data_IF_336751939271
#
_entry.id   IF_336751939271
#
_cell.length_a   1.000
_cell.length_b   1.000
_cell.length_c   1.000
_cell.angle_alpha   90.00
_cell.angle_beta   90.00
_cell.angle_gamma   90.00
#
_symmetry.space_group_name_H-M   'P 1'
#
loop_
_entity.id
_entity.type
_entity.pdbx_description
1 polymer ?
#
# COMPACT_ATOMS: atom_id res chain seq x y z
N UNK A 1 74.05 -80.83 -35.90
CA UNK A 1 72.43 -80.83 -36.42
C UNK A 1 71.67 -79.63 -36.32
N UNK A 2 72.11 -79.02 -37.80
CA UNK A 2 71.11 -77.98 -38.12
C UNK A 2 70.93 -76.36 -37.50
N UNK A 3 71.94 -75.66 -38.17
CA UNK A 3 72.02 -74.57 -38.79
C UNK A 3 70.75 -73.47 -38.46
N UNK A 4 70.63 -72.38 -39.10
CA UNK A 4 71.80 -71.28 -39.22
C UNK A 4 71.15 -69.81 -39.24
N UNK A 5 71.69 -68.64 -38.45
CA UNK A 5 71.68 -67.51 -38.91
C UNK A 5 70.50 -66.43 -39.05
N UNK A 6 70.15 -65.57 -38.33
CA UNK A 6 71.10 -64.00 -38.81
C UNK A 6 70.54 -63.21 -39.16
N UNK A 7 69.12 -62.26 -38.63
CA UNK A 7 69.27 -60.83 -38.25
C UNK A 7 68.21 -59.78 -38.84
N UNK A 8 68.41 -58.41 -39.14
CA UNK A 8 68.95 -58.00 -37.68
C UNK A 8 67.47 -56.65 -37.43
N UNK A 9 67.68 -56.27 -36.32
CA UNK A 9 66.48 -55.30 -35.69
C UNK A 9 66.53 -53.88 -36.50
N UNK A 10 65.56 -52.85 -36.40
CA UNK A 10 65.80 -51.61 -35.61
C UNK A 10 64.95 -51.47 -34.90
N UNK A 11 64.70 -50.89 -33.79
CA UNK A 11 64.57 -50.17 -32.24
C UNK A 11 63.13 -49.21 -31.85
N UNK A 12 62.29 -49.73 -31.51
CA UNK A 12 61.12 -48.61 -31.07
C UNK A 12 59.68 -49.22 -29.87
N UNK A 13 60.56 -48.92 -28.84
CA UNK A 13 59.81 -48.38 -27.61
C UNK A 13 59.14 -49.46 -27.32
N UNK A 14 59.43 -49.83 -25.91
CA UNK A 14 58.50 -51.11 -24.79
C UNK A 14 56.96 -50.84 -24.27
N UNK A 15 55.97 -51.29 -24.66
CA UNK A 15 54.86 -51.26 -24.35
C UNK A 15 54.64 -51.27 -22.92
N UNK A 16 54.28 -49.78 -22.26
CA UNK A 16 53.86 -50.02 -20.82
C UNK A 16 52.28 -50.40 -20.62
N UNK A 17 51.87 -51.73 -20.28
CA UNK A 17 50.85 -52.42 -19.15
C UNK A 17 49.82 -51.20 -18.85
N UNK A 18 48.97 -52.01 -19.90
CA UNK A 18 47.16 -51.42 -19.02
C UNK A 18 46.65 -52.23 -18.19
N UNK A 19 46.97 -51.56 -16.83
CA UNK A 19 45.48 -52.17 -15.76
C UNK A 19 44.46 -51.76 -15.60
N UNK A 20 43.91 -52.03 -15.33
CA UNK A 20 42.15 -52.67 -15.62
C UNK A 20 41.39 -51.30 -15.02
N UNK A 21 40.75 -50.78 -15.60
CA UNK A 21 39.65 -49.69 -15.94
C UNK A 21 38.90 -49.40 -14.96
N UNK A 22 38.88 -48.52 -14.03
CA UNK A 22 38.70 -47.59 -12.69
C UNK A 22 36.93 -47.25 -13.34
N UNK A 23 36.28 -47.42 -12.25
CA UNK A 23 34.54 -47.42 -12.06
C UNK A 23 34.50 -46.51 -12.38
N UNK A 24 33.47 -46.02 -13.43
CA UNK A 24 32.86 -44.42 -13.68
C UNK A 24 31.41 -44.67 -12.10
N UNK A 25 31.93 -44.12 -10.99
CA UNK A 25 30.87 -43.87 -10.40
C UNK A 25 29.74 -42.97 -11.26
N UNK A 26 28.74 -43.34 -11.17
CA UNK A 26 27.34 -42.46 -11.64
C UNK A 26 26.77 -41.70 -10.72
N UNK A 27 27.33 -40.62 -10.58
CA UNK A 27 26.02 -39.65 -9.72
C UNK A 27 24.67 -39.72 -10.25
N UNK A 28 24.02 -40.53 -9.98
CA UNK A 28 22.37 -40.00 -9.91
C UNK A 28 21.71 -38.36 -10.28
N UNK A 29 22.00 -37.88 -10.93
CA UNK A 29 21.06 -36.60 -10.25
C UNK A 29 19.75 -36.92 -10.52
N UNK A 30 19.18 -37.05 -9.33
CA UNK A 30 17.82 -36.94 -10.07
C UNK A 30 17.26 -35.50 -10.56
N UNK A 31 17.59 -35.44 -11.89
CA UNK A 31 16.63 -34.01 -12.55
C UNK A 31 15.44 -34.34 -12.62
N UNK A 32 14.52 -33.93 -11.64
CA UNK A 32 13.00 -33.98 -12.15
C UNK A 32 12.80 -33.36 -12.98
N UNK A 33 12.42 -33.96 -14.24
CA UNK A 33 11.71 -33.68 -15.32
C UNK A 33 10.45 -32.78 -15.24
N UNK A 34 10.50 -31.50 -16.07
CA UNK A 34 9.32 -30.78 -15.72
C UNK A 34 7.97 -31.10 -16.78
N UNK A 35 6.96 -31.91 -16.04
CA UNK A 35 6.04 -32.41 -16.65
C UNK A 35 5.41 -31.73 -17.73
N UNK A 36 5.28 -32.41 -19.28
CA UNK A 36 4.91 -31.41 -19.90
C UNK A 36 3.25 -31.45 -19.78
N UNK A 37 3.30 -30.19 -19.98
CA UNK A 37 1.63 -29.26 -19.73
C UNK A 37 1.17 -29.07 -20.61
N UNK A 38 0.18 -29.84 -21.63
CA UNK A 38 -1.09 -29.32 -22.41
C UNK A 38 -1.65 -28.32 -21.66
N UNK A 39 -1.76 -26.90 -22.18
CA UNK A 39 -2.59 -25.85 -22.24
C UNK A 39 -3.98 -26.50 -22.18
N UNK A 40 -4.82 -26.73 -21.67
CA UNK A 40 -6.69 -27.16 -21.62
C UNK A 40 -7.76 -25.99 -21.62
N UNK A 41 -7.87 -25.48 -23.05
CA UNK A 41 -8.58 -24.58 -23.13
C UNK A 41 -9.73 -24.86 -22.39
N UNK A 42 -10.45 -23.74 -21.56
CA UNK A 42 -11.87 -24.25 -20.94
C UNK A 42 -12.81 -23.58 -21.80
N UNK A 43 -13.31 -24.71 -22.03
CA UNK A 43 -14.83 -24.72 -22.80
C UNK A 43 -15.71 -23.92 -21.69
N UNK A 44 -16.65 -22.94 -21.77
CA UNK A 44 -17.95 -22.53 -21.04
C UNK A 44 -18.94 -23.56 -20.96
N UNK A 45 -20.07 -23.98 -20.43
CA UNK A 45 -21.14 -24.88 -20.86
C UNK A 45 -21.83 -23.58 -20.61
N UNK A 46 -22.76 -23.53 -21.99
CA UNK A 46 -23.85 -23.04 -21.93
C UNK A 46 -25.02 -23.30 -21.59
N UNK A 47 -25.82 -22.68 -20.32
CA UNK A 47 -27.35 -23.33 -20.08
C UNK A 47 -28.46 -22.54 -20.77
N UNK A 48 -29.47 -23.04 -21.09
CA UNK A 48 -30.75 -22.45 -21.51
C UNK A 48 -31.93 -22.12 -20.70
N UNK A 49 -32.09 -20.81 -19.95
CA UNK A 49 -33.35 -20.52 -19.80
C UNK A 49 -33.12 -18.75 -19.21
N UNK A 50 -33.78 -18.09 -19.89
CA UNK A 50 -33.97 -16.39 -19.56
C UNK A 50 -34.22 -16.50 -18.52
N UNK A 51 -33.26 -15.77 -17.45
CA UNK A 51 -34.04 -14.74 -17.14
C UNK A 51 -32.79 -13.73 -16.78
N UNK A 52 -33.16 -12.19 -17.17
CA UNK A 52 -32.09 -11.39 -17.02
C UNK A 52 -32.30 -10.56 -15.53
N UNK A 53 -31.65 -11.46 -15.03
CA UNK A 53 -31.39 -10.97 -13.60
C UNK A 53 -29.97 -9.44 -13.93
N UNK A 54 -29.56 -8.44 -13.14
CA UNK A 54 -28.67 -7.68 -13.78
C UNK A 54 -27.23 -8.24 -12.85
N UNK A 55 -26.70 -8.76 -13.55
CA UNK A 55 -25.80 -9.44 -13.25
C UNK A 55 -24.20 -8.37 -13.51
N UNK A 56 -23.79 -7.79 -12.00
CA UNK A 56 -22.99 -6.94 -12.09
C UNK A 56 -21.24 -7.69 -12.56
N UNK A 57 -21.04 -9.02 -13.26
CA UNK A 57 -19.72 -9.55 -13.03
C UNK A 57 -19.03 -9.09 -14.56
N UNK A 58 -19.85 -8.56 -15.47
CA UNK A 58 -19.73 -8.34 -16.50
C UNK A 58 -18.61 -7.03 -16.83
N UNK A 59 -17.61 -6.48 -16.43
CA UNK A 59 -16.86 -4.91 -16.38
C UNK A 59 -15.78 -6.12 -17.53
N UNK A 60 -16.62 -6.96 -18.41
CA UNK A 60 -15.17 -6.79 -19.67
C UNK A 60 -14.47 -5.49 -20.15
N UNK A 61 -13.30 -4.47 -19.91
CA UNK A 61 -13.08 -3.90 -20.66
C UNK A 61 -11.28 -3.74 -20.48
N UNK A 62 -10.74 -4.39 -21.53
CA UNK A 62 -9.39 -4.33 -21.93
C UNK A 62 -8.40 -4.95 -21.33
N UNK A 63 -8.02 -6.27 -22.44
CA UNK A 63 -7.10 -7.14 -22.36
C UNK A 63 -6.12 -6.75 -23.21
N UNK A 64 -5.19 -5.33 -22.79
CA UNK A 64 -3.92 -4.61 -23.79
C UNK A 64 -2.70 -5.17 -23.40
N UNK A 65 -1.46 -5.99 -24.41
CA UNK A 65 -0.56 -6.54 -24.10
C UNK A 65 0.58 -5.17 -23.86
N UNK A 66 1.52 -5.35 -23.18
CA UNK A 66 2.81 -4.38 -23.38
C UNK A 66 3.85 -4.96 -22.44
N UNK A 67 5.41 -4.89 -22.81
CA UNK A 67 6.68 -6.15 -22.64
C UNK A 67 6.65 -5.92 -20.86
N UNK A 68 6.81 -6.99 -20.33
CA UNK A 68 7.55 -7.44 -18.71
C UNK A 68 9.36 -7.82 -19.19
N UNK A 69 10.19 -7.86 -18.09
CA UNK A 69 11.23 -7.72 -18.17
C UNK A 69 11.69 -8.99 -18.80
N UNK A 70 10.69 -9.91 -18.88
CA UNK A 70 10.96 -10.99 -19.51
C UNK A 70 10.73 -11.39 -20.57
N UNK A 71 10.53 -9.65 -21.79
CA UNK A 71 10.09 -10.10 -23.27
C UNK A 71 9.11 -10.42 -23.43
N UNK A 72 7.87 -10.44 -22.70
CA UNK A 72 6.43 -10.54 -22.76
C UNK A 72 5.69 -9.74 -22.10
N UNK A 73 4.50 -9.45 -22.42
CA UNK A 73 3.22 -8.84 -22.67
C UNK A 73 2.73 -8.73 -20.74
N UNK A 74 3.71 -7.17 -20.06
CA UNK A 74 3.16 -7.16 -18.33
C UNK A 74 1.25 -7.42 -18.56
N UNK A 75 0.68 -8.53 -17.66
CA UNK A 75 -0.50 -8.68 -17.60
C UNK A 75 -0.75 -7.86 -16.72
N UNK A 76 -1.84 -6.81 -16.81
CA UNK A 76 -2.42 -6.14 -15.58
C UNK A 76 -3.04 -7.32 -15.01
N UNK A 77 -3.03 -7.49 -13.85
CA UNK A 77 -4.08 -8.27 -12.74
C UNK A 77 -5.21 -8.53 -12.67
N UNK A 78 -6.42 -9.19 -12.92
CA UNK A 78 -7.82 -8.28 -12.54
C UNK A 78 -7.77 -8.08 -10.70
N UNK A 79 -8.24 -7.12 -10.74
CA UNK A 79 -8.63 -6.13 -9.40
C UNK A 79 -9.74 -7.67 -8.49
N UNK A 80 -9.41 -7.50 -7.33
CA UNK A 80 -10.57 -8.26 -6.91
C UNK A 80 -11.96 -7.62 -6.82
N UNK A 81 -13.19 -8.02 -6.78
CA UNK A 81 -14.19 -6.85 -7.35
C UNK A 81 -14.70 -6.16 -5.90
N UNK A 82 -14.41 -7.07 -5.06
CA UNK A 82 -14.97 -6.73 -3.42
C UNK A 82 -13.74 -5.39 -3.10
N UNK A 83 -12.48 -5.57 -3.52
CA UNK A 83 -11.78 -4.58 -2.88
C UNK A 83 -12.02 -3.35 -4.22
N UNK A 84 -12.43 -3.59 -5.24
CA UNK A 84 -12.94 -1.93 -6.52
C UNK A 84 -14.22 -1.12 -5.37
N UNK A 85 -15.37 -2.38 -5.40
CA UNK A 85 -16.42 -1.72 -4.79
C UNK A 85 -15.51 -0.76 -3.19
N UNK A 86 -14.93 -1.54 -2.21
CA UNK A 86 -14.86 -0.90 -1.08
C UNK A 86 -13.76 1.01 -1.64
N UNK A 87 -13.18 0.57 -2.60
CA UNK A 87 -12.36 1.80 -3.45
C UNK A 87 -13.06 2.42 -3.60
N UNK A 88 -14.36 2.76 -4.29
CA UNK A 88 -15.53 3.46 -4.93
C UNK A 88 -16.23 3.86 -3.87
N UNK A 89 -16.30 3.08 -3.13
CA UNK A 89 -17.31 3.63 -2.05
C UNK A 89 -16.91 4.51 -1.20
N UNK A 90 -15.28 4.46 -0.81
CA UNK A 90 -14.70 5.17 0.15
C UNK A 90 -14.18 6.42 -0.55
N UNK A 91 -14.26 6.38 -1.81
CA UNK A 91 -13.82 7.87 -1.99
C UNK A 91 -14.92 8.89 -3.10
N UNK A 92 -16.24 7.94 -2.76
CA UNK A 92 -16.99 8.41 -2.86
C UNK A 92 -17.36 9.42 -1.53
N UNK A 93 -17.29 8.48 -0.49
CA UNK A 93 -17.65 9.25 0.81
C UNK A 93 -16.92 10.66 1.34
N UNK A 94 -15.44 10.01 1.35
CA UNK A 94 -14.57 11.19 1.09
C UNK A 94 -14.67 12.45 0.15
N UNK A 95 -15.28 12.11 -1.22
CA UNK A 95 -16.01 13.70 -1.77
C UNK A 95 -17.00 14.05 -1.27
N UNK A 96 -18.04 13.43 -0.81
CA UNK A 96 -18.84 14.23 -0.22
C UNK A 96 -18.58 14.70 1.28
N UNK A 97 -17.69 13.92 1.94
CA UNK A 97 -17.14 14.97 3.04
C UNK A 97 -16.17 16.42 2.59
N UNK A 98 -15.62 16.42 1.56
CA UNK A 98 -15.18 17.62 1.16
C UNK A 98 -16.24 18.27 0.35
N UNK A 99 -17.55 18.41 -0.23
CA UNK A 99 -18.45 18.64 -0.80
C UNK A 99 -18.81 19.63 0.54
N UNK A 100 -19.57 18.67 1.60
CA UNK A 100 -20.60 19.11 3.30
C UNK A 100 -18.98 20.55 3.58
N UNK A 101 -17.96 19.82 3.73
CA UNK A 101 -16.89 20.74 4.18
C UNK A 101 -16.73 22.04 3.65
N UNK A 102 -16.32 22.14 2.25
CA UNK A 102 -16.58 23.27 1.92
C UNK A 102 -17.72 24.08 2.17
N UNK A 103 -18.68 23.57 1.69
CA UNK A 103 -20.19 24.24 2.53
C UNK A 103 -20.23 24.41 3.21
N UNK A 104 -19.80 24.32 4.18
CA UNK A 104 -19.44 24.75 6.19
C UNK A 104 -18.46 26.07 5.62
N UNK A 105 -17.32 25.54 5.21
CA UNK A 105 -15.99 26.68 5.67
C UNK A 105 -16.35 28.10 5.09
N UNK A 106 -16.66 27.87 3.61
CA UNK A 106 -17.48 28.96 2.93
C UNK A 106 -17.93 30.25 3.50
N UNK A 107 -18.81 29.86 3.85
CA UNK A 107 -19.61 30.76 5.19
C UNK A 107 -18.97 31.26 6.28
N UNK A 108 -17.98 30.51 6.85
CA UNK A 108 -17.29 30.56 8.52
C UNK A 108 -15.85 32.01 7.11
N UNK A 109 -15.45 31.52 6.43
CA UNK A 109 -14.27 32.54 6.12
C UNK A 109 -15.15 33.99 5.81
N UNK A 110 -16.62 33.84 4.98
CA UNK A 110 -17.28 34.85 4.88
C UNK A 110 -17.61 35.68 6.22
N UNK A 111 -17.56 35.69 7.32
CA UNK A 111 -17.65 35.82 8.56
C UNK A 111 -19.71 35.81 8.56
N UNK A 112 -20.22 34.43 8.11
CA UNK A 112 -21.44 34.19 8.51
C UNK A 112 -21.27 32.20 8.62
N UNK A 113 -22.65 32.32 9.29
CA UNK A 113 -23.25 30.92 9.62
C UNK A 113 -23.34 30.17 8.69
N UNK A 114 -22.72 29.13 8.72
CA UNK A 114 -23.04 28.09 7.96
C UNK A 114 -24.37 27.41 7.82
N UNK A 115 -24.99 26.66 6.93
CA UNK A 115 -26.22 25.82 6.83
C UNK A 115 -26.04 24.23 6.95
N UNK A 116 -24.92 23.97 6.78
CA UNK A 116 -24.51 22.51 6.55
C UNK A 116 -23.64 22.56 8.21
N UNK A 117 -23.55 21.42 9.05
CA UNK A 117 -22.54 21.29 10.14
C UNK A 117 -21.03 20.60 9.24
N UNK A 118 -20.21 20.74 10.46
CA UNK A 118 -18.88 20.27 9.98
C UNK A 118 -18.87 19.08 9.66
N UNK A 119 -18.35 18.33 8.95
CA UNK A 119 -18.16 16.74 8.55
C UNK A 119 -17.00 16.21 9.52
N UNK A 120 -16.77 15.54 10.35
CA UNK A 120 -15.83 15.19 10.96
C UNK A 120 -14.87 14.59 10.50
N UNK A 121 -15.39 13.80 9.49
CA UNK A 121 -14.51 12.50 8.27
C UNK A 121 -13.73 14.01 7.89
N UNK A 122 -13.60 15.14 7.92
CA UNK A 122 -12.71 15.64 7.00
C UNK A 122 -11.06 15.82 8.12
N UNK A 123 -11.11 15.65 9.29
CA UNK A 123 -10.32 15.43 10.19
C UNK A 123 -9.14 14.00 10.06
N UNK A 124 -9.57 13.18 8.78
CA UNK A 124 -8.93 12.07 7.89
C UNK A 124 -7.79 12.59 7.12
N UNK A 125 -7.82 13.99 6.84
CA UNK A 125 -6.50 14.79 6.18
C UNK A 125 -5.31 15.23 7.34
N UNK A 126 -5.97 15.16 8.45
CA UNK A 126 -4.87 15.56 9.39
C UNK A 126 -4.17 14.69 10.11
N UNK A 127 -3.05 14.31 9.32
CA UNK A 127 -2.28 13.04 10.24
C UNK A 127 -1.72 13.40 11.27
N UNK A 128 -0.95 14.16 11.23
CA UNK A 128 0.10 14.69 12.05
C UNK A 128 -0.50 15.44 13.50
N UNK A 129 -1.63 15.69 13.35
CA UNK A 129 -2.93 15.78 14.21
C UNK A 129 -3.29 14.73 14.77
N UNK A 130 -3.64 13.67 14.29
CA UNK A 130 -4.09 12.52 14.78
C UNK A 130 -2.58 11.99 15.52
N UNK A 131 -1.72 11.87 15.08
CA UNK A 131 -0.27 11.35 15.70
C UNK A 131 -0.22 11.74 17.17
N UNK A 132 -0.31 13.05 17.22
CA UNK A 132 -0.04 13.72 18.01
C UNK A 132 -1.34 13.69 19.52
N UNK A 133 -2.40 13.57 19.19
CA UNK A 133 -3.66 12.77 19.77
C UNK A 133 -3.51 11.82 20.27
N UNK A 134 -2.90 10.94 19.42
CA UNK A 134 -2.58 9.13 19.60
C UNK A 134 -1.04 9.35 20.73
N UNK A 135 -0.46 10.33 20.87
CA UNK A 135 0.58 10.45 21.60
C UNK A 135 0.01 11.21 23.17
N UNK A 136 -1.04 11.98 22.99
CA UNK A 136 -1.36 12.81 23.81
C UNK A 136 -2.71 11.64 24.59
N UNK A 137 -3.36 10.96 24.13
CA UNK A 137 -4.04 9.92 24.55
C UNK A 137 -3.24 8.62 25.18
N UNK A 138 -1.91 8.46 24.96
CA UNK A 138 -1.06 7.28 25.34
C UNK A 138 -0.54 7.87 26.84
N UNK A 139 -0.34 9.33 27.22
CA UNK A 139 0.38 10.16 28.36
C UNK A 139 -0.72 10.19 29.48
N UNK A 140 -1.99 10.90 28.80
CA UNK A 140 -2.90 11.53 30.01
C UNK A 140 -4.06 9.87 30.03
N UNK A 141 -4.54 9.15 28.73
CA UNK A 141 -5.88 8.76 28.94
C UNK A 141 -6.91 9.17 28.15
N UNK A 142 -6.63 11.06 27.76
CA UNK A 142 -7.56 11.58 27.57
C UNK A 142 -7.46 11.77 26.24
N UNK A 143 -8.97 11.71 25.27
CA UNK A 143 -8.86 12.05 23.91
C UNK A 143 -9.35 13.45 23.97
N UNK A 144 -8.41 13.99 22.68
CA UNK A 144 -8.49 15.27 21.96
C UNK A 144 -9.78 15.30 21.89
N UNK A 145 -10.44 16.89 22.61
CA UNK A 145 -11.64 17.38 22.51
C UNK A 145 -11.83 18.06 21.25
N UNK A 146 -10.70 18.17 20.29
CA UNK A 146 -10.72 19.51 19.27
C UNK A 146 -10.65 18.70 18.14
N UNK A 147 -9.98 17.49 17.63
CA UNK A 147 -10.05 16.68 16.56
C UNK A 147 -10.31 14.75 16.71
N UNK A 148 -11.01 14.23 17.44
CA UNK A 148 -11.31 13.22 17.90
C UNK A 148 -11.60 12.33 17.10
N UNK A 149 -12.35 13.04 15.69
CA UNK A 149 -12.29 11.72 14.43
C UNK A 149 -10.99 11.38 14.07
N UNK A 150 -9.90 12.09 13.82
CA UNK A 150 -8.94 12.59 13.51
C UNK A 150 -7.81 11.52 14.62
N UNK A 151 -7.97 11.01 15.18
CA UNK A 151 -7.67 10.14 16.10
C UNK A 151 -8.58 8.87 15.58
N UNK A 152 -9.53 8.92 15.97
CA UNK A 152 -10.33 7.44 15.23
C UNK A 152 -9.49 6.82 14.11
N UNK A 153 -9.80 7.80 12.98
CA UNK A 153 -9.23 7.54 11.85
C UNK A 153 -7.82 7.17 11.30
N UNK A 154 -6.85 7.96 12.52
CA UNK A 154 -5.56 7.57 12.23
C UNK A 154 -5.46 5.63 13.49
N UNK A 155 -6.02 6.11 14.12
CA UNK A 155 -5.81 4.45 15.02
C UNK A 155 -6.47 3.25 14.05
N UNK A 156 -7.33 3.61 13.54
CA UNK A 156 -7.64 2.64 12.65
C UNK A 156 -7.05 2.71 11.46
N UNK A 157 -6.05 3.18 10.45
CA UNK A 157 -5.23 3.31 9.80
C UNK A 157 -4.15 2.65 10.51
N UNK A 158 -3.54 2.51 11.35
CA UNK A 158 -2.50 2.19 12.40
C UNK A 158 -2.52 0.47 12.54
N UNK A 159 -4.03 0.42 12.86
CA UNK A 159 -4.55 -1.05 13.22
C UNK A 159 -4.61 -1.85 12.52
N UNK A 160 -5.69 -0.97 11.56
CA UNK A 160 -5.58 -1.99 9.79
C UNK A 160 -4.71 -2.61 9.46
N UNK A 161 -3.33 -1.66 9.08
CA UNK A 161 -1.25 -1.78 9.18
C UNK A 161 -1.08 -2.52 10.10
N UNK A 162 -1.56 -2.86 11.17
CA UNK A 162 -0.99 -4.14 11.90
C UNK A 162 -1.28 -5.50 11.56
N UNK A 163 -2.40 -5.44 11.41
CA UNK A 163 -3.69 -6.73 11.37
C UNK A 163 -3.25 -7.68 9.84
N UNK A 164 -3.42 -6.75 8.54
CA UNK A 164 -3.24 -7.02 7.64
C UNK A 164 -2.29 -6.10 6.56
N UNK A 165 -1.62 -6.42 7.15
CA UNK A 165 -0.19 -4.95 6.40
C UNK A 165 -0.84 -3.77 5.87
N UNK A 166 -0.01 -3.43 5.05
CA UNK A 166 -0.10 -2.14 4.30
C UNK A 166 -1.75 -1.70 3.51
N UNK A 167 -2.78 -2.40 3.91
CA UNK A 167 -3.75 -2.63 3.16
C UNK A 167 -4.45 -1.14 3.10
N UNK A 168 -4.94 -0.22 3.95
CA UNK A 168 -5.56 1.02 3.90
C UNK A 168 -5.29 0.97 3.05
N UNK A 169 -3.96 1.50 2.20
CA UNK A 169 -3.65 2.31 1.19
C UNK A 169 -3.99 1.39 -0.10
N UNK A 170 -4.42 0.27 -0.28
CA UNK A 170 -4.90 -0.30 -1.52
C UNK A 170 -6.70 -0.58 -1.14
N UNK A 171 -6.90 -0.61 -0.16
CA UNK A 171 -8.81 -0.92 0.05
C UNK A 171 -9.01 0.18 0.24
N UNK A 172 -8.64 1.44 0.90
CA UNK A 172 -9.68 2.26 1.55
C UNK A 172 -9.36 3.62 1.18
N UNK A 173 -7.64 4.03 0.60
CA UNK A 173 -7.19 5.32 0.37
C UNK A 173 -7.62 6.01 -1.02
N UNK A 174 -8.27 6.63 -0.89
CA UNK A 174 -8.81 7.29 -2.72
C UNK A 174 -7.40 7.80 -3.40
N UNK A 175 -6.71 8.44 -2.35
CA UNK A 175 -5.21 8.57 -3.07
C UNK A 175 -4.70 7.36 -4.08
N UNK A 176 -4.75 6.42 -2.83
CA UNK A 176 -4.33 4.91 -3.59
C UNK A 176 -5.54 4.71 -4.93
N UNK A 177 -7.07 4.63 -5.11
CA UNK A 177 -7.37 4.06 -6.01
C UNK A 177 -7.25 5.12 -6.90
N UNK A 178 -7.04 6.36 -7.19
CA UNK A 178 -6.09 7.17 -8.11
C UNK A 178 -4.82 6.80 -8.98
N UNK A 179 -4.29 6.61 -7.48
CA UNK A 179 -2.64 6.22 -8.49
C UNK A 179 -2.78 5.00 -8.95
N UNK A 180 -3.52 3.76 -8.52
CA UNK A 180 -3.66 2.35 -8.93
C UNK A 180 -4.13 3.10 -10.64
N UNK A 181 -5.49 3.64 -10.96
CA UNK A 181 -6.00 3.81 -11.88
C UNK A 181 -4.90 4.72 -12.99
N UNK A 182 -4.69 5.45 -12.36
CA UNK A 182 -2.91 6.46 -13.18
C UNK A 182 -2.35 5.01 -13.60
N UNK A 183 -1.71 4.61 -12.85
CA UNK A 183 -0.40 3.45 -13.38
C UNK A 183 -1.25 2.12 -14.18
N UNK A 184 -2.31 2.08 -14.24
CA UNK A 184 -2.66 1.49 -15.30
C UNK A 184 -3.11 1.63 -16.27
N UNK A 185 -3.64 2.84 -15.95
CA UNK A 185 -3.72 4.00 -17.53
C UNK A 185 -2.11 3.69 -18.30
N UNK A 186 -1.38 4.16 -17.57
CA UNK A 186 -0.11 3.81 -18.16
C UNK A 186 0.41 2.77 -18.70
N UNK A 187 -0.08 1.83 -18.04
CA UNK A 187 0.33 0.57 -19.14
C UNK A 187 -0.38 0.56 -19.73
N UNK A 188 -1.79 0.82 -19.78
CA UNK A 188 -2.58 0.86 -21.29
C UNK A 188 -2.14 1.91 -22.55
N UNK A 189 -2.04 2.99 -21.78
CA UNK A 189 -1.43 3.93 -23.52
C UNK A 189 0.37 3.52 -23.71
N UNK A 190 1.04 2.83 -23.01
CA UNK A 190 2.66 2.94 -22.97
C UNK A 190 2.77 1.96 -23.41
N UNK A 191 2.25 0.51 -23.02
CA UNK A 191 2.46 -0.52 -23.04
C UNK A 191 3.57 -1.12 -21.53
N UNK A 192 4.33 -0.11 -21.17
CA UNK A 192 5.25 0.03 -20.05
C UNK A 192 5.09 0.29 -18.79
N UNK A 193 5.26 -0.15 -17.49
CA UNK A 193 5.58 0.99 -16.32
C UNK A 193 6.93 1.24 -16.42
N UNK A 194 7.85 2.34 -16.10
CA UNK A 194 9.23 2.74 -15.94
C UNK A 194 9.63 2.27 -14.88
N UNK A 195 10.47 1.79 -14.23
CA UNK A 195 11.07 1.20 -13.16
C UNK A 195 12.15 2.34 -12.84
N UNK A 196 12.46 3.38 -12.49
CA UNK A 196 13.90 4.21 -11.86
C UNK A 196 15.05 2.86 -11.69
N UNK A 197 16.57 3.01 -12.24
CA UNK A 197 16.89 2.47 -11.86
C UNK A 197 17.39 2.22 -10.38
N UNK A 198 17.87 1.49 -9.74
CA UNK A 198 18.08 1.19 -8.02
C UNK A 198 18.65 2.30 -7.43
N UNK A 199 19.55 2.56 -8.12
CA UNK A 199 20.56 3.98 -7.70
C UNK A 199 19.71 5.38 -7.62
N UNK A 200 18.55 5.13 -7.96
CA UNK A 200 17.31 5.88 -8.24
C UNK A 200 16.27 5.93 -7.02
N UNK A 201 15.88 4.84 -7.53
CA UNK A 201 14.47 4.16 -6.55
C UNK A 201 15.04 4.36 -5.21
N UNK A 202 16.34 4.09 -4.56
CA UNK A 202 16.31 3.65 -3.47
C UNK A 202 16.60 5.11 -2.52
N UNK A 203 16.98 6.04 -3.25
CA UNK A 203 16.95 7.67 -2.10
C UNK A 203 15.54 7.88 -2.59
N UNK A 204 14.66 8.03 -3.39
CA UNK A 204 13.50 8.68 -3.69
C UNK A 204 12.60 8.16 -3.14
N UNK A 205 12.60 6.69 -2.43
CA UNK A 205 12.15 6.07 -1.58
C UNK A 205 12.69 6.44 -0.46
N UNK A 206 13.91 6.69 0.38
CA UNK A 206 14.16 7.20 1.28
C UNK A 206 13.42 8.55 1.77
N UNK A 207 13.00 9.14 0.76
CA UNK A 207 12.25 10.45 1.09
C UNK A 207 11.15 10.41 2.21
N UNK A 208 9.85 9.65 1.81
CA UNK A 208 8.86 9.79 2.78
C UNK A 208 9.66 8.92 4.04
N UNK A 209 10.21 8.21 4.11
CA UNK A 209 10.77 7.81 5.58
C UNK A 209 12.15 9.04 5.99
N UNK A 210 12.60 9.62 5.61
CA UNK A 210 13.27 11.39 6.12
C UNK A 210 11.57 11.94 6.27
N UNK A 211 10.43 12.51 5.25
CA UNK A 211 9.32 12.64 6.20
C UNK A 211 8.78 12.63 7.26
N UNK A 212 8.56 11.11 7.60
CA UNK A 212 8.20 10.38 8.52
C UNK A 212 9.05 10.73 10.03
N UNK A 213 10.21 10.27 9.41
CA UNK A 213 11.00 10.41 10.59
C UNK A 213 11.02 11.60 11.13
N UNK A 214 11.37 12.93 10.35
CA UNK A 214 10.64 13.88 10.97
C UNK A 214 9.95 14.33 11.84
N UNK A 215 8.75 14.10 11.54
CA UNK A 215 7.32 14.33 12.04
C UNK A 215 7.62 13.03 13.17
N UNK A 216 7.79 12.16 13.43
CA UNK A 216 8.03 10.79 14.56
C UNK A 216 8.75 11.52 15.11
N UNK A 217 10.03 12.08 15.09
CA UNK A 217 11.25 12.96 16.00
C UNK A 217 10.22 14.12 16.53
N UNK A 218 9.62 14.75 15.71
CA UNK A 218 8.88 16.12 16.42
C UNK A 218 7.79 15.93 17.31
N UNK A 219 7.05 14.71 16.92
CA UNK A 219 5.53 14.99 17.85
C UNK A 219 6.42 13.38 18.81
N UNK A 220 7.54 13.03 19.12
CA UNK A 220 7.80 11.64 19.86
C UNK A 220 8.75 12.37 20.55
N UNK A 221 9.90 12.77 20.44
CA UNK A 221 10.97 13.27 20.99
C UNK A 221 11.22 15.12 21.04
N UNK A 222 10.78 15.55 20.33
CA UNK A 222 11.33 16.84 20.73
C UNK A 222 10.24 18.02 21.19
N UNK A 223 8.88 17.47 20.77
CA UNK A 223 7.98 18.65 21.69
C UNK A 223 7.49 17.27 23.37
N UNK A 224 7.30 17.84 24.30
CA UNK A 224 7.17 17.57 25.72
C UNK A 224 5.73 16.90 25.63
N UNK A 225 4.92 16.31 26.18
CA UNK A 225 3.85 15.96 26.44
C UNK A 225 2.65 17.09 26.83
N UNK A 226 3.45 17.91 27.78
CA UNK A 226 2.30 19.63 27.79
C UNK A 226 2.73 20.30 26.59
N UNK A 227 3.63 20.22 25.84
CA UNK A 227 2.86 21.01 24.97
C UNK A 227 2.12 20.64 23.74
N UNK A 228 2.41 19.18 23.34
CA UNK A 228 1.46 18.60 22.53
C UNK A 228 0.30 18.62 23.05
N UNK A 229 -0.02 18.84 24.56
CA UNK A 229 -1.91 19.20 25.08
C UNK A 229 -1.88 20.86 24.55
N UNK A 230 -1.05 21.61 24.61
CA UNK A 230 -1.19 23.17 24.85
C UNK A 230 -1.36 23.22 23.10
N UNK A 231 -0.27 22.56 22.18
CA UNK A 231 -0.77 22.78 21.34
C UNK A 231 -2.36 22.05 20.01
N UNK A 232 -2.83 21.12 21.25
CA UNK A 232 -3.83 20.48 20.18
C UNK A 232 -4.98 21.41 20.86
N UNK A 233 -5.40 22.30 22.02
CA UNK A 233 -5.77 22.98 22.55
C UNK A 233 -5.89 24.20 22.04
N UNK A 234 -4.76 24.74 20.90
CA UNK A 234 -4.35 26.03 20.47
C UNK A 234 -5.32 26.85 19.91
N UNK A 235 -5.56 27.97 19.51
CA UNK A 235 -5.95 28.79 18.53
C UNK A 235 -6.11 27.91 16.83
N UNK A 236 -4.91 27.58 17.12
CA UNK A 236 -4.27 27.04 15.15
C UNK A 236 -4.85 25.46 15.46
N UNK A 237 -5.31 24.92 16.42
CA UNK A 237 -5.42 23.09 16.19
C UNK A 237 -7.07 23.51 15.40
N UNK A 238 -8.07 24.41 16.63
CA UNK A 238 -9.08 24.47 16.37
C UNK A 238 -9.54 25.05 15.01
N UNK A 239 -8.54 25.86 14.08
CA UNK A 239 -8.91 26.20 12.34
C UNK A 239 -7.93 25.28 11.41
N UNK A 240 -7.41 24.32 12.10
CA UNK A 240 -6.18 23.56 11.05
C UNK A 240 -6.95 22.79 9.91
N UNK A 241 -7.96 22.50 9.89
CA UNK A 241 -8.47 21.98 8.73
C UNK A 241 -9.22 22.94 7.65
N UNK A 242 -9.66 24.27 8.12
CA UNK A 242 -9.96 25.02 7.38
C UNK A 242 -8.44 25.74 6.40
N UNK A 243 -7.61 25.77 7.20
CA UNK A 243 -5.98 26.23 7.05
C UNK A 243 -5.10 24.84 5.76
N UNK A 244 -6.06 23.93 5.67
CA UNK A 244 -5.91 22.25 5.18
C UNK A 244 -6.76 22.79 3.84
N UNK A 245 -7.72 23.32 4.00
CA UNK A 245 -8.97 23.66 3.19
C UNK A 245 -8.07 24.52 2.13
N UNK A 246 -7.95 25.67 2.82
CA UNK A 246 -7.40 27.16 1.41
C UNK A 246 -6.04 27.02 1.79
N UNK A 247 -5.35 25.97 1.61
CA UNK A 247 -4.08 25.61 0.99
C UNK A 247 -4.11 24.83 0.03
N UNK A 248 -5.73 24.14 -0.32
CA UNK A 248 -5.90 23.19 -1.69
C UNK A 248 -6.52 24.15 -2.47
N UNK A 249 -7.86 24.36 -2.07
CA UNK A 249 -9.16 24.67 -2.72
C UNK A 249 -9.28 25.98 -3.62
N UNK A 250 -8.14 26.78 -3.12
CA UNK A 250 -7.59 28.01 -4.33
C UNK A 250 -5.99 27.83 -4.80
N UNK A 251 -5.87 26.70 -5.61
CA UNK A 251 -4.88 26.37 -5.65
C UNK A 251 -3.43 27.28 -6.55
N UNK A 252 -2.77 27.61 -5.92
CA UNK A 252 -1.37 28.60 -6.11
C UNK A 252 -1.00 27.36 -7.68
N UNK A 253 -0.27 28.52 -8.33
CA UNK A 253 0.78 27.61 -9.25
C UNK A 253 1.33 26.97 -9.40
N UNK A 254 1.89 27.08 -7.77
CA UNK A 254 3.11 26.05 -7.57
C UNK A 254 2.41 25.11 -7.24
N UNK A 255 1.06 24.71 -6.64
CA UNK A 255 0.30 23.33 -6.50
C UNK A 255 -0.35 22.94 -7.85
N UNK A 256 -0.33 23.49 -8.77
CA UNK A 256 -1.03 23.13 -9.95
C UNK A 256 0.01 22.69 -10.36
N UNK A 257 1.18 22.68 -10.80
CA UNK A 257 2.63 22.65 -11.33
C UNK A 257 2.66 21.07 -10.60
N UNK A 258 3.03 21.51 -9.02
CA UNK A 258 3.48 20.26 -8.84
C UNK A 258 2.42 18.98 -8.78
N UNK A 259 1.19 19.41 -8.42
CA UNK A 259 0.01 18.18 -9.00
C UNK A 259 0.45 17.64 -10.21
N UNK A 260 0.29 18.53 -11.28
CA UNK A 260 0.76 17.99 -12.34
C UNK A 260 1.93 17.45 -12.96
N UNK A 261 2.84 16.94 -12.22
CA UNK A 261 4.39 16.56 -12.32
C UNK A 261 3.79 15.06 -11.91
N UNK A 262 3.12 14.80 -10.34
CA UNK A 262 2.84 14.10 -9.77
C UNK A 262 2.14 12.55 -10.65
N UNK A 263 0.81 13.56 -11.33
CA UNK A 263 -0.30 13.34 -12.30
C UNK A 263 0.45 12.10 -13.12
N UNK A 264 0.97 13.10 -14.16
CA UNK A 264 1.85 12.61 -15.39
C UNK A 264 2.73 11.75 -14.80
N UNK A 265 3.62 11.94 -13.59
CA UNK A 265 4.97 11.01 -13.11
C UNK A 265 3.91 9.91 -12.95
N UNK A 266 2.73 9.90 -12.06
CA UNK A 266 1.98 8.58 -11.74
C UNK A 266 1.44 7.92 -13.18
N UNK A 267 1.07 8.09 -14.53
CA UNK A 267 0.95 7.57 -15.13
C UNK A 267 2.26 6.64 -15.71
N UNK A 268 3.55 7.19 -15.91
CA UNK A 268 4.97 6.11 -16.15
C UNK A 268 5.41 5.33 -14.90
N UNK A 269 5.14 6.15 -13.19
CA UNK A 269 5.54 5.15 -12.74
C UNK A 269 4.74 4.58 -11.28
N UNK A 270 4.09 3.33 -11.34
CA UNK A 270 3.05 2.99 -10.57
C UNK A 270 3.44 4.00 -9.35
N UNK A 271 2.28 4.34 -8.61
CA UNK A 271 2.04 4.78 -7.09
C UNK A 271 3.36 5.69 -7.26
N UNK A 272 3.61 6.56 -7.73
CA UNK A 272 4.53 7.83 -7.76
C UNK A 272 4.48 8.25 -6.29
N UNK A 273 3.59 8.61 -5.58
CA UNK A 273 3.38 9.90 -4.77
C UNK A 273 3.14 8.54 -3.45
N UNK A 274 2.33 7.39 -3.66
CA UNK A 274 2.37 6.36 -2.12
C UNK A 274 4.05 5.53 -1.88
N UNK A 275 4.53 5.79 -3.01
CA UNK A 275 6.36 4.92 -3.01
C UNK A 275 7.37 5.86 -2.41
N UNK A 276 7.15 7.02 -3.17
CA UNK A 276 8.24 8.08 -2.83
C UNK A 276 7.95 9.09 -2.06
N UNK A 277 6.74 10.00 -1.52
CA UNK A 277 6.78 11.02 -1.10
C UNK A 277 5.56 10.82 0.49
N UNK A 278 4.82 10.71 -0.14
CA UNK A 278 3.45 10.05 0.92
C UNK A 278 4.57 9.18 2.60
N UNK A 279 4.41 10.36 3.55
CA UNK A 279 4.60 9.60 5.09
C UNK A 279 3.53 8.81 5.65
N UNK A 280 2.28 9.14 5.22
CA UNK A 280 1.51 7.77 5.97
C UNK A 280 1.84 6.74 5.32
N UNK A 281 2.02 6.78 4.14
CA UNK A 281 2.57 5.52 3.74
C UNK A 281 4.14 4.78 4.18
N UNK A 282 4.47 5.32 4.32
CA UNK A 282 5.92 5.11 5.10
C UNK A 282 5.36 4.53 6.95
N UNK A 283 4.57 5.39 7.39
CA UNK A 283 4.49 4.71 8.73
C UNK A 283 3.77 3.49 8.53
N UNK A 284 2.44 3.54 7.83
CA UNK A 284 1.57 2.04 7.99
C UNK A 284 2.70 1.01 6.87
N UNK A 285 3.54 1.33 6.01
CA UNK A 285 4.31 0.20 5.59
C UNK A 285 5.28 -0.20 6.73
N UNK A 286 6.00 0.56 7.84
CA UNK A 286 6.74 0.06 8.81
C UNK A 286 5.67 -0.51 9.59
N UNK A 287 4.62 -0.09 10.20
CA UNK A 287 3.76 -0.89 10.76
C UNK A 287 3.53 -2.33 10.28
N UNK A 288 3.02 -2.48 9.15
CA UNK A 288 2.72 -3.16 7.89
C UNK A 288 3.80 -4.48 7.94
N UNK A 289 4.88 -3.98 8.47
CA UNK A 289 6.56 -5.06 8.47
C UNK A 289 5.82 -6.31 9.64
N UNK A 290 4.82 -5.46 10.57
CA UNK A 290 5.01 -6.43 11.61
C UNK A 290 3.57 -7.02 11.80
N UNK A 291 2.88 -7.24 10.70
CA UNK A 291 1.49 -7.44 10.60
C UNK A 291 1.01 -8.82 10.85
N UNK A 292 0.24 -9.02 11.04
CA UNK A 292 -0.24 -10.62 11.60
C UNK A 292 -0.37 -11.33 10.26
N UNK A 293 -1.57 -10.80 9.46
CA UNK A 293 -2.32 -11.58 8.42
C UNK A 293 -0.81 -11.01 7.05
N UNK A 294 -0.50 -12.13 6.51
CA UNK A 294 0.63 -11.58 5.34
C UNK A 294 0.28 -12.53 4.00
N UNK A 295 1.06 -12.13 2.69
CA UNK A 295 0.88 -13.42 2.00
C UNK A 295 2.16 -13.95 1.95
N UNK A 296 2.06 -15.37 2.23
CA UNK A 296 2.54 -16.46 2.39
C UNK A 296 2.90 -17.32 0.66
N UNK A 297 3.79 -17.88 0.45
CA UNK A 297 3.67 -18.69 -0.45
C UNK A 297 4.15 -20.07 0.05
N UNK A 298 3.53 -21.19 -0.65
CA UNK A 298 3.56 -22.44 -0.87
C UNK A 298 4.88 -23.14 -1.63
N UNK A 299 6.17 -23.56 -1.23
CA UNK A 299 6.93 -23.85 -2.15
C UNK A 299 6.70 -24.86 -2.45
N UNK A 300 6.14 -25.64 -1.76
CA UNK A 300 5.78 -27.12 -2.89
C UNK A 300 4.60 -26.90 -3.96
N UNK A 301 4.13 -26.06 -3.98
CA UNK A 301 2.96 -26.18 -4.67
C UNK A 301 3.26 -24.65 -6.09
N UNK A 302 4.86 -24.13 -5.77
CA UNK A 302 5.09 -23.23 -6.85
C UNK A 302 5.72 -23.88 -8.05
N UNK A 303 5.07 -23.46 -9.34
CA UNK A 303 5.94 -23.46 -10.27
C UNK A 303 6.84 -22.53 -10.80
N UNK A 304 7.56 -21.86 -10.03
CA UNK A 304 8.39 -20.44 -10.40
C UNK A 304 7.57 -19.76 -11.97
N UNK A 305 6.68 -19.89 -12.21
CA UNK A 305 5.92 -19.15 -13.82
C UNK A 305 6.10 -17.51 -13.31
N UNK A 306 6.24 -16.82 -12.43
CA UNK A 306 6.60 -15.14 -12.06
C UNK A 306 5.14 -14.29 -11.89
N UNK A 307 4.40 -15.15 -12.50
CA UNK A 307 3.17 -14.23 -12.45
C UNK A 307 3.09 -13.41 -11.30
N UNK A 308 2.84 -14.07 -10.21
CA UNK A 308 3.16 -13.10 -8.66
C UNK A 308 3.94 -11.50 -9.08
N UNK A 309 4.99 -11.90 -9.39
CA UNK A 309 5.94 -10.90 -9.01
C UNK A 309 5.57 -9.84 -10.49
N UNK A 310 5.33 -10.25 -12.17
CA UNK A 310 5.02 -9.47 -12.62
C UNK A 310 4.02 -7.72 -12.87
N UNK A 311 2.58 -8.92 -11.99
CA UNK A 311 1.36 -8.32 -11.48
C UNK A 311 1.53 -7.26 -10.50
N UNK A 312 2.51 -7.41 -9.93
CA UNK A 312 3.02 -6.55 -7.92
C UNK A 312 3.29 -5.12 -8.41
N UNK A 313 2.73 -4.06 -7.84
CA UNK A 313 2.66 -2.84 -8.33
C UNK A 313 4.02 -2.42 -7.81
N UNK A 314 4.47 -2.62 -6.85
CA UNK A 314 5.96 -2.56 -6.01
C UNK A 314 6.86 -3.28 -6.42
N UNK A 315 6.75 -3.91 -7.63
CA UNK A 315 7.62 -4.99 -8.07
C UNK A 315 8.42 -5.41 -7.26
N UNK A 316 8.20 -6.51 -6.38
CA UNK A 316 8.58 -7.14 -5.39
C UNK A 316 8.72 -9.00 -5.93
N UNK A 317 9.78 -9.43 -5.80
CA UNK A 317 10.30 -10.80 -6.13
C UNK A 317 9.27 -11.96 -5.49
N UNK A 318 7.94 -11.74 -5.61
CA UNK A 318 7.09 -12.51 -4.44
C UNK A 318 7.28 -13.77 -4.85
N UNK A 319 8.15 -14.46 -6.32
CA UNK A 319 7.82 -15.94 -6.44
C UNK A 319 8.99 -16.08 -5.81
N UNK A 320 10.03 -15.20 -5.12
CA UNK A 320 10.96 -15.72 -4.00
C UNK A 320 10.82 -15.25 -3.10
N UNK A 321 9.84 -15.03 -2.56
CA UNK A 321 9.71 -14.85 -0.76
C UNK A 321 8.55 -15.84 -0.64
N UNK A 322 9.22 -16.51 0.70
CA UNK A 322 7.87 -17.52 1.25
C UNK A 322 7.34 -16.76 1.99
N UNK A 323 7.53 -15.63 2.59
CA UNK A 323 5.82 -14.99 3.00
C UNK A 323 6.22 -13.02 2.75
N UNK A 324 5.46 -12.30 2.10
CA UNK A 324 6.00 -11.01 1.61
C UNK A 324 5.83 -10.12 2.46
N UNK A 325 7.03 -9.97 3.29
CA UNK A 325 7.30 -8.85 4.35
C UNK A 325 8.00 -7.33 3.69
N UNK A 326 7.78 -7.24 2.92
CA UNK A 326 8.63 -5.65 2.16
C UNK A 326 7.65 -5.08 2.65
N UNK A 327 7.99 -3.62 3.55
CA UNK A 327 7.66 -2.37 3.90
C UNK A 327 6.58 -1.63 2.43
N UNK A 328 7.04 -2.10 1.35
CA UNK A 328 6.28 -1.65 -0.31
C UNK A 328 5.36 -2.39 -0.42
N UNK A 329 5.08 -3.61 0.27
CA UNK A 329 3.99 -4.15 -0.22
C UNK A 329 2.65 -3.56 0.37
N UNK A 330 1.57 -3.23 -0.34
CA UNK A 330 0.18 -2.33 -0.10
C UNK A 330 -0.91 -3.41 0.51
N UNK A 331 -0.54 -4.60 0.48
CA UNK A 331 -1.23 -6.26 0.49
C UNK A 331 -2.76 -6.17 -0.36
N UNK A 332 -2.48 -5.34 -1.67
CA UNK A 332 -3.38 -5.84 -2.62
C UNK A 332 -3.82 -6.69 -3.22
N UNK A 333 -3.55 -8.01 -3.09
CA UNK A 333 -3.69 -8.88 -3.19
C UNK A 333 -3.72 -9.73 -4.66
N UNK A 334 -3.38 -8.88 -5.63
CA UNK A 334 -3.08 -8.80 -6.74
C UNK A 334 -2.35 -9.95 -7.05
N UNK A 335 -1.33 -10.40 -6.93
CA UNK A 335 -0.38 -11.86 -6.80
C UNK A 335 -0.69 -12.89 -6.52
N UNK A 336 -1.56 -13.28 -5.57
CA UNK A 336 -2.37 -14.30 -5.47
C UNK A 336 -3.69 -14.29 -6.39
N UNK A 337 -4.21 -13.49 -6.78
CA UNK A 337 -5.68 -13.60 -8.29
C UNK A 337 -4.51 -13.59 -9.28
N UNK A 338 -3.78 -13.50 -9.32
CA UNK A 338 -2.46 -14.07 -10.57
C UNK A 338 -1.93 -14.89 -10.59
N UNK A 339 -1.74 -16.12 -9.48
CA UNK A 339 -1.46 -17.07 -9.54
C UNK A 339 -2.03 -17.93 -10.15
N UNK A 340 -1.45 -19.07 -11.18
CA UNK A 340 -2.38 -19.93 -11.94
C UNK A 340 -2.07 -21.27 -10.68
N UNK A 341 -1.61 -21.39 -9.96
CA UNK A 341 -1.69 -22.68 -8.79
C UNK A 341 -2.79 -22.05 -7.58
N UNK A 342 -3.62 -22.57 -7.65
CA UNK A 342 -4.66 -22.76 -6.61
C UNK A 342 -4.06 -22.74 -5.37
N UNK A 343 -4.00 -22.07 -4.15
CA UNK A 343 -3.68 -22.14 -2.83
C UNK A 343 -2.73 -22.23 -2.91
N UNK A 344 -1.27 -21.68 -3.80
CA UNK A 344 -0.24 -21.32 -3.86
C UNK A 344 0.38 -20.24 -3.06
N UNK A 345 -0.02 -19.40 -3.80
CA UNK A 345 -0.41 -17.61 -2.96
C UNK A 345 -1.43 -17.31 -2.03
N UNK A 346 -1.38 -17.18 -0.79
CA UNK A 346 -2.57 -16.73 -0.13
C UNK A 346 -2.69 -15.87 1.35
N UNK A 347 -3.17 -15.54 1.94
CA UNK A 347 -3.22 -14.52 3.39
C UNK A 347 -2.81 -15.62 4.55
N UNK A 348 -2.14 -15.66 5.17
CA UNK A 348 -1.67 -16.37 6.61
C UNK A 348 -1.42 -15.53 7.03
N UNK A 349 -1.32 -16.36 8.95
CA UNK A 349 -1.05 -15.70 9.93
C UNK A 349 0.30 -15.94 10.36
N UNK A 350 1.01 -15.75 11.31
CA UNK A 350 2.60 -15.93 11.28
C UNK A 350 2.74 -17.73 12.40
N UNK A 351 3.30 -18.23 12.03
CA UNK A 351 3.59 -19.52 12.13
C UNK A 351 3.91 -20.09 13.64
N UNK A 352 4.22 -18.73 14.36
CA UNK A 352 3.95 -18.59 15.60
C UNK A 352 2.28 -18.87 16.66
N UNK A 353 2.02 -18.31 16.44
CA UNK A 353 0.25 -18.98 16.63
C UNK A 353 -0.23 -20.02 16.15
N UNK A 354 0.67 -20.80 16.73
CA UNK A 354 0.53 -22.47 16.00
C UNK A 354 -0.92 -22.84 16.05
N UNK A 355 -1.50 -23.57 14.75
CA UNK A 355 -2.84 -24.47 14.84
C UNK A 355 -3.57 -22.80 14.07
N UNK A 356 -3.57 -21.43 14.09
CA UNK A 356 -4.20 -21.02 13.64
C UNK A 356 -3.59 -20.87 11.70
N UNK A 357 -2.91 -21.75 11.08
CA UNK A 357 -2.89 -21.65 9.90
C UNK A 357 -3.61 -21.74 8.89
N UNK A 358 -4.91 -21.54 9.09
CA UNK A 358 -5.89 -21.35 7.80
C UNK A 358 -5.78 -20.62 6.97
N UNK A 359 -5.75 -20.73 5.80
CA UNK A 359 -5.69 -19.55 4.78
C UNK A 359 -6.67 -18.83 4.29
N UNK A 360 -6.33 -17.63 4.59
CA UNK A 360 -7.51 -16.66 4.35
C UNK A 360 -7.72 -16.82 2.66
N UNK A 361 -8.96 -16.43 2.10
CA UNK A 361 -9.45 -16.09 0.89
C UNK A 361 -8.91 -14.57 0.96
N UNK A 362 -8.57 -14.15 -0.35
CA UNK A 362 -8.30 -12.17 -0.56
C UNK A 362 -9.94 -11.73 -0.07
N UNK A 363 -10.95 -12.19 -0.07
CA UNK A 363 -12.10 -11.50 0.30
C UNK A 363 -12.57 -11.48 1.31
N UNK A 364 -12.33 -12.34 2.03
CA UNK A 364 -11.90 -12.21 3.55
C UNK A 364 -10.75 -11.78 4.12
N UNK A 365 -9.53 -11.52 3.79
CA UNK A 365 -8.90 -10.39 4.15
C UNK A 365 -9.44 -8.71 3.90
N UNK A 366 -9.95 -8.45 2.98
CA UNK A 366 -10.38 -7.31 2.79
C UNK A 366 -11.70 -6.92 3.74
N UNK A 367 -12.51 -7.59 3.84
CA UNK A 367 -13.98 -7.98 4.82
C UNK A 367 -12.85 -7.84 5.92
N UNK A 368 -12.43 -8.34 6.23
CA UNK A 368 -11.28 -8.19 7.95
C UNK A 368 -10.69 -6.74 8.51
N UNK A 369 -10.19 -6.14 6.74
CA UNK A 369 -9.65 -5.23 6.83
C UNK A 369 -10.83 -3.78 7.17
N UNK A 370 -11.75 -3.79 6.56
CA UNK A 370 -12.96 -2.97 6.31
C UNK A 370 -13.26 -3.31 7.25
N UNK A 371 -14.35 -4.30 8.07
CA UNK A 371 -14.68 -4.70 9.45
C UNK A 371 -13.74 -4.02 10.36
N UNK A 372 -12.78 -4.17 10.45
CA UNK A 372 -11.77 -3.42 11.27
C UNK A 372 -11.73 -1.80 11.50
N UNK A 373 -11.89 -0.99 10.07
CA UNK A 373 -11.87 0.41 10.05
C UNK A 373 -13.51 0.69 10.75
N UNK A 374 -14.76 -0.52 10.49
CA UNK A 374 -15.66 -0.17 10.55
C UNK A 374 -15.77 0.15 12.43
N UNK A 375 -15.52 -1.19 12.74
CA UNK A 375 -15.42 -1.58 14.00
C UNK A 375 -15.09 0.17 14.91
N UNK A 376 -13.86 -0.24 14.65
CA UNK A 376 -12.46 1.09 15.71
C UNK A 376 -13.24 2.63 15.19
N UNK A 377 -13.81 2.95 14.01
CA UNK A 377 -14.48 4.33 13.75
C UNK A 377 -15.82 4.59 14.27
N UNK A 378 -16.70 3.22 14.03
CA UNK A 378 -17.98 2.94 14.38
C UNK A 378 -17.74 3.13 16.15
N UNK A 379 -16.88 2.73 16.66
CA UNK A 379 -17.03 2.61 18.32
C UNK A 379 -16.64 3.89 19.12
N UNK A 380 -15.91 4.41 18.28
CA UNK A 380 -15.35 6.15 18.17
C UNK A 380 -17.01 6.51 18.35
N UNK A 381 -17.63 6.29 17.31
CA UNK A 381 -18.94 7.18 17.02
C UNK A 381 -19.87 6.61 18.31
N UNK A 382 -19.94 5.67 18.40
CA UNK A 382 -21.01 5.55 19.71
C UNK A 382 -20.64 5.69 20.70
N UNK A 383 -19.38 5.93 21.22
CA UNK A 383 -18.79 6.65 22.62
C UNK A 383 -18.49 7.89 22.00
N UNK A 384 -19.23 8.43 21.46
CA UNK A 384 -19.37 10.03 21.37
C UNK A 384 -18.62 10.35 21.12
N UNK A 385 -17.07 10.04 20.98
CA UNK A 385 -14.94 10.50 20.34
C UNK A 385 -15.44 10.49 19.01
N UNK A 386 -16.41 11.36 18.17
CA UNK A 386 -16.86 12.12 16.88
C UNK A 386 -16.72 13.12 16.48
N UNK A 387 -17.26 13.81 17.13
CA UNK A 387 -17.64 15.34 17.00
C UNK A 387 -16.53 16.02 17.87
N UNK A 388 -16.26 17.42 17.15
CA UNK A 388 -15.65 18.57 18.09
C UNK A 388 -16.37 18.93 19.06
N UNK A 389 -16.03 19.75 20.14
CA UNK A 389 -16.25 20.58 21.13
C UNK A 389 -16.33 22.25 20.96
N UNK A 390 -15.77 22.22 19.64
CA UNK A 390 -15.80 23.92 19.24
C UNK A 390 -17.14 24.43 18.54
N UNK A 391 -17.60 25.57 19.48
CA UNK A 391 -19.26 25.89 19.23
C UNK A 391 -18.84 26.80 17.33
N UNK A 392 -19.87 26.74 16.80
CA UNK A 392 -20.32 27.38 15.65
C UNK A 392 -19.75 28.91 15.46
N UNK A 393 -20.24 29.52 16.77
CA UNK A 393 -19.71 30.83 17.18
C UNK A 393 -18.22 31.46 17.18
N UNK A 394 -17.79 30.19 17.82
CA UNK A 394 -16.18 30.34 18.09
C UNK A 394 -15.14 29.91 17.08
N UNK A 395 -15.84 28.96 16.49
CA UNK A 395 -15.11 28.78 15.19
C UNK A 395 -15.09 29.72 13.68
N UNK A 396 -16.43 30.62 14.14
CA UNK A 396 -16.62 31.62 12.90
C UNK A 396 -15.48 32.74 13.43
N UNK A 397 -15.38 33.53 15.02
CA UNK A 397 -14.68 34.36 15.36
C UNK A 397 -13.29 33.82 14.85
N UNK A 398 -12.66 32.34 15.23
CA UNK A 398 -11.94 32.29 14.89
C UNK A 398 -11.20 32.38 13.75
N UNK A 399 -11.63 32.03 12.95
CA UNK A 399 -11.43 31.63 11.24
C UNK A 399 -11.24 32.98 10.71
N UNK A 400 -11.38 34.02 11.10
CA UNK A 400 -11.50 35.63 10.88
C UNK A 400 -10.30 35.90 11.17
N UNK A 401 -9.46 35.38 12.40
CA UNK A 401 -8.16 35.52 12.50
C UNK A 401 -7.15 34.62 12.27
N UNK A 402 -7.66 33.57 11.32
CA UNK A 402 -6.46 32.60 10.90
C UNK A 402 -5.33 33.27 10.20
N UNK A 403 -5.40 34.00 9.65
CA UNK A 403 -3.93 34.47 9.41
C UNK A 403 -3.16 35.63 10.14
N UNK A 404 -3.39 35.84 11.50
CA UNK A 404 -2.94 36.50 12.35
C UNK A 404 -1.41 36.04 12.55
N UNK A 405 -0.65 36.52 13.26
CA UNK A 405 0.58 36.05 13.56
C UNK A 405 0.45 34.73 15.07
N UNK A 406 -1.07 35.08 15.52
CA UNK A 406 -0.99 34.28 16.78
C UNK A 406 -1.24 32.48 16.28
N UNK A 407 -1.75 32.26 14.99
CA UNK A 407 -2.47 31.14 14.08
C UNK A 407 -1.08 30.89 13.36
N UNK A 408 0.30 31.62 13.20
CA UNK A 408 1.30 31.20 12.98
C UNK A 408 2.52 30.28 13.55
N UNK A 409 2.87 29.14 13.04
CA UNK A 409 3.57 28.04 14.03
C UNK A 409 5.52 28.37 13.63
N UNK A 410 5.63 29.68 13.78
CA UNK A 410 7.30 29.51 13.09
C UNK A 410 8.14 29.49 14.54
N UNK A 411 8.23 28.67 14.25
CA UNK A 411 9.42 28.12 15.69
C UNK A 411 9.05 27.34 16.70
N UNK A 412 7.23 26.70 16.67
CA UNK A 412 7.42 25.90 17.67
C UNK A 412 6.59 26.51 18.97
N UNK A 413 6.68 28.08 18.77
CA UNK A 413 6.11 28.99 20.13
C UNK A 413 4.83 29.47 19.64
N UNK A 414 3.70 28.65 20.29
CA UNK A 414 2.12 29.18 20.27
C UNK A 414 2.36 29.92 21.48
N UNK A 415 1.95 31.74 20.74
CA UNK A 415 2.14 32.43 21.93
C UNK A 415 0.81 32.41 22.89
N UNK A 416 0.82 32.45 23.90
CA UNK A 416 -0.18 32.20 24.81
C UNK A 416 -0.91 33.35 25.00
N UNK A 417 -2.10 33.38 24.27
CA UNK A 417 -3.09 34.51 24.85
C UNK A 417 -2.66 34.87 26.59
N UNK A 418 -2.34 36.47 26.67
CA UNK A 418 -2.56 36.63 27.99
C UNK A 418 -3.92 37.13 28.66
#
# INVERSE_FOLDING_TARGET
MLRSGSGPRPPGEQERRAGPRPRHLRFAVFVRQPKPFRCVPYALPIHPSGIVLLDLDQWHLFEIQGESPGGGPMKLARVLPARRWVQVVMTLVVVAIGIQFTLWVIPHLNGRMPTVSRPPGAEGFLPIDGMMATRHLLYTGEIDPIHPAGLAIFLGICVMSVVVAKSFCSHLCPVGLVSEWLGRLGIHLVGRSLTPPKWLDIPLRSLKFLIFGFFGWAVWFAMSPREIKVFLLSPYAKVVDAKMWAFFAPPSTTTIVVLGILVVGSVFVRDLWCRYLCPYGALVGVLGRFAIFKIGRDADLCTDCRACTDVCPARLPVHRLSRVSSIECTSCQDCVLACPVEGCLNIRAPRVFGGWQRWMKPVNAVALAVGLWVVIVGGFRVAGYWHNDISEEEYNYRIQEMNSPLYSHIGGTVPVEE
#
